data_IF_412279396447
#
_entry.id   IF_412279396447
#
_cell.length_a   1.000
_cell.length_b   1.000
_cell.length_c   1.000
_cell.angle_alpha   90.00
_cell.angle_beta   90.00
_cell.angle_gamma   90.00
#
_symmetry.space_group_name_H-M   'P 1'
#
loop_
_entity.id
_entity.type
_entity.pdbx_description
1 polymer ?
#
# COMPACT_ATOMS: atom_id res chain seq x y z
N UNK A 1 -4.40 -3.46 19.95
CA UNK A 1 -4.21 -3.69 18.77
C UNK A 1 -2.96 -3.63 18.38
N UNK A 2 -2.41 -4.89 17.65
CA UNK A 2 -1.22 -5.04 17.38
C UNK A 2 -0.41 -4.17 16.03
N UNK A 3 0.14 -3.38 16.05
CA UNK A 3 0.18 -2.38 14.27
C UNK A 3 1.43 -3.73 13.92
N UNK A 4 1.30 -4.13 12.43
CA UNK A 4 1.45 -4.78 11.84
C UNK A 4 3.19 -4.30 10.86
N UNK A 5 4.05 -4.70 10.40
CA UNK A 5 5.32 -4.53 9.57
C UNK A 5 4.81 -5.25 8.54
N UNK A 6 5.00 -4.01 7.53
CA UNK A 6 5.56 -4.97 6.44
C UNK A 6 6.11 -6.25 5.89
N UNK A 7 7.35 -6.18 6.59
CA UNK A 7 8.48 -7.56 6.47
C UNK A 7 7.15 -8.97 7.36
N UNK A 8 6.47 -8.54 8.32
CA UNK A 8 5.36 -9.65 9.17
C UNK A 8 4.56 -9.50 8.09
N UNK A 9 3.64 -9.08 7.72
CA UNK A 9 2.91 -9.62 6.45
C UNK A 9 3.46 -10.00 5.02
N UNK A 10 4.34 -9.68 4.70
CA UNK A 10 5.39 -10.74 3.29
C UNK A 10 5.22 -11.66 4.23
N UNK A 11 6.21 -11.92 5.39
CA UNK A 11 6.35 -13.33 5.71
C UNK A 11 5.47 -14.12 5.68
N UNK A 12 4.21 -13.80 5.71
CA UNK A 12 2.38 -14.56 6.03
C UNK A 12 2.01 -14.22 4.97
N UNK A 13 2.32 -13.79 3.57
CA UNK A 13 1.77 -13.12 2.60
C UNK A 13 0.29 -14.25 1.51
N UNK A 14 1.00 -15.83 1.94
CA UNK A 14 0.30 -16.37 1.68
C UNK A 14 -1.50 -16.71 2.69
N UNK A 15 -1.37 -16.38 3.58
CA UNK A 15 -2.12 -16.41 4.68
C UNK A 15 -3.31 -15.10 3.98
N UNK A 16 -2.44 -13.86 4.10
CA UNK A 16 -3.04 -13.12 3.63
C UNK A 16 -3.88 -13.06 2.17
N UNK A 17 -3.75 -13.81 1.11
CA UNK A 17 -3.81 -13.99 -0.28
C UNK A 17 -5.17 -14.90 0.27
N UNK A 18 -5.60 -16.06 0.88
CA UNK A 18 -6.17 -16.95 1.35
C UNK A 18 -7.53 -16.53 2.15
N UNK A 19 -7.29 -15.17 3.08
CA UNK A 19 -8.61 -14.42 3.52
C UNK A 19 -8.48 -13.44 3.36
N UNK A 20 -8.29 -13.01 2.24
CA UNK A 20 -8.32 -11.72 1.68
C UNK A 20 -9.54 -10.98 1.49
N UNK A 21 -10.88 -11.76 1.00
CA UNK A 21 -12.28 -11.52 1.43
C UNK A 21 -12.64 -11.30 3.02
N UNK A 22 -12.57 -11.95 3.35
CA UNK A 22 -12.80 -12.05 4.65
C UNK A 22 -12.11 -10.64 5.86
N UNK A 23 -10.44 -10.72 5.58
CA UNK A 23 -10.05 -9.28 5.93
C UNK A 23 -11.09 -7.71 5.32
N UNK A 24 -11.11 -8.23 3.75
CA UNK A 24 -11.55 -6.80 3.78
C UNK A 24 -13.16 -6.50 3.58
N UNK A 25 -14.12 -7.44 4.37
CA UNK A 25 -15.06 -7.45 4.67
C UNK A 25 -15.20 -7.32 6.08
N UNK A 26 -14.21 -7.83 7.10
CA UNK A 26 -14.55 -7.59 8.45
C UNK A 26 -13.89 -6.08 8.92
N UNK A 27 -14.43 -5.18 9.40
CA UNK A 27 -14.24 -3.65 9.69
C UNK A 27 -12.80 -3.87 10.86
N UNK A 28 -12.92 -4.99 11.54
CA UNK A 28 -11.89 -5.10 12.49
C UNK A 28 -10.72 -5.64 12.24
N UNK A 29 -10.55 -6.62 11.11
CA UNK A 29 -9.27 -7.02 10.90
C UNK A 29 -8.65 -5.57 9.14
N UNK A 30 -9.75 -4.98 8.84
CA UNK A 30 -9.32 -3.93 7.77
C UNK A 30 -8.52 -3.34 8.52
N UNK A 31 -9.11 -2.39 9.25
CA UNK A 31 -8.28 -0.99 9.85
C UNK A 31 -7.08 -1.57 11.33
N UNK A 32 -6.71 -2.75 10.65
CA UNK A 32 -5.24 -3.26 11.45
C UNK A 32 -4.36 -2.34 10.90
N UNK A 33 -3.85 -1.67 12.02
CA UNK A 33 -3.07 -0.54 11.38
C UNK A 33 -1.43 -1.08 10.64
N UNK A 34 -0.63 -0.54 9.85
CA UNK A 34 0.30 -0.88 9.21
C UNK A 34 1.04 0.06 9.64
N UNK A 35 2.48 -0.30 10.16
CA UNK A 35 4.00 0.70 10.22
C UNK A 35 4.36 1.72 9.33
N UNK A 36 3.92 3.12 9.15
CA UNK A 36 4.58 3.70 8.15
C UNK A 36 4.42 3.36 6.67
N UNK A 37 2.47 3.30 6.89
CA UNK A 37 1.69 3.01 5.69
C UNK A 37 1.02 4.19 5.63
N UNK A 38 0.76 5.19 4.53
CA UNK A 38 0.57 6.18 4.24
C UNK A 38 0.57 6.81 2.89
N UNK A 39 -0.18 7.85 2.73
CA UNK A 39 -0.24 8.52 1.24
C UNK A 39 -0.55 9.80 1.81
N UNK A 40 0.93 10.82 1.59
CA UNK A 40 1.23 11.76 1.59
C UNK A 40 1.68 13.11 0.25
N UNK A 41 0.55 13.36 -0.06
CA UNK A 41 0.80 13.40 -2.11
C UNK A 41 -0.42 14.98 -1.90
N UNK A 42 0.21 16.14 -2.15
CA UNK A 42 -0.10 17.14 -1.99
C UNK A 42 -0.48 17.25 -3.98
N UNK A 43 -2.14 17.88 -3.52
CA UNK A 43 -3.06 18.33 -2.77
C UNK A 43 -4.10 18.08 -1.47
N UNK A 44 -3.57 16.52 -1.97
CA UNK A 44 -4.38 15.62 -0.97
C UNK A 44 -3.70 15.70 0.50
N UNK A 45 -4.76 15.79 1.66
CA UNK A 45 -4.07 15.21 2.89
C UNK A 45 -3.93 14.03 3.06
N UNK A 46 -2.88 14.29 4.00
CA UNK A 46 -2.19 12.74 4.47
C UNK A 46 -3.29 11.66 4.71
N UNK A 47 -3.21 10.60 4.25
CA UNK A 47 -3.99 9.43 4.30
C UNK A 47 -3.33 8.56 4.66
N UNK A 48 -3.50 8.03 6.17
CA UNK A 48 -3.04 6.66 6.73
C UNK A 48 -4.00 5.57 6.20
N UNK A 49 -3.17 4.27 5.86
CA UNK A 49 -3.38 2.98 5.02
C UNK A 49 -3.46 2.23 5.61
N UNK A 50 -4.84 1.19 5.96
CA UNK A 50 -4.73 -0.07 6.94
C UNK A 50 -4.73 -1.27 5.89
N UNK A 51 -4.63 -2.21 6.56
CA UNK A 51 -4.16 -3.66 6.02
C UNK A 51 -5.14 -4.17 4.97
N UNK A 52 -6.28 -3.58 5.58
CA UNK A 52 -7.26 -3.38 4.52
C UNK A 52 -6.85 -3.27 3.29
N UNK A 53 -6.32 -2.02 2.87
CA UNK A 53 -6.59 -0.65 1.56
C UNK A 53 -5.24 -1.64 0.56
N UNK A 54 -4.12 -1.73 1.96
CA UNK A 54 -2.91 -2.36 0.72
C UNK A 54 -3.35 -3.58 0.11
N UNK A 55 -3.77 -4.75 0.89
CA UNK A 55 -4.48 -6.19 0.54
C UNK A 55 -4.89 -5.77 -0.91
N UNK A 56 -6.15 -4.72 -0.87
CA UNK A 56 -6.95 -4.15 -2.32
C UNK A 56 -5.95 -4.04 -3.06
N UNK A 57 -5.06 -3.05 -2.69
CA UNK A 57 -3.85 -2.27 -3.94
C UNK A 57 -2.84 -3.63 -4.74
N UNK A 58 -2.59 -4.20 -3.70
CA UNK A 58 -1.23 -5.06 -4.07
C UNK A 58 -2.02 -6.25 -4.87
N UNK A 59 -3.79 -7.01 -4.16
CA UNK A 59 -3.96 -8.33 -5.64
C UNK A 59 -5.17 -7.78 -6.23
N UNK A 60 -5.48 -6.52 -6.05
CA UNK A 60 -5.92 -5.51 -7.08
C UNK A 60 -4.91 -5.32 -8.31
N UNK A 61 -3.52 -5.58 -8.31
CA UNK A 61 -2.26 -5.18 -9.30
C UNK A 61 -2.29 -4.15 -9.47
N UNK A 62 -2.77 -2.77 -8.41
CA UNK A 62 -2.58 -1.36 -8.70
C UNK A 62 -1.68 -0.21 -8.44
N UNK A 63 -0.97 -1.17 -6.49
CA UNK A 63 0.11 -0.97 -6.07
C UNK A 63 1.70 -2.14 -6.14
N UNK A 64 1.32 -2.61 -7.70
CA UNK A 64 2.59 -3.64 -7.25
C UNK A 64 3.51 -3.20 -9.47
N UNK A 65 4.64 -3.46 -8.89
CA UNK A 65 5.48 -3.09 -10.04
C UNK A 65 5.74 -3.99 -10.42
N UNK A 66 5.65 -4.37 -11.79
CA UNK A 66 6.24 -5.83 -12.22
C UNK A 66 6.99 -5.56 -13.66
N UNK A 67 7.10 -4.35 -14.04
CA UNK A 67 7.78 -3.65 -14.87
C UNK A 67 8.63 -2.39 -14.70
N UNK A 68 9.59 -2.23 -15.56
CA UNK A 68 10.33 -0.51 -15.02
C UNK A 68 9.35 0.43 -15.79
N UNK A 69 8.41 -0.26 -16.48
CA UNK A 69 7.79 1.38 -17.45
C UNK A 69 7.41 2.39 -16.45
N UNK A 70 6.70 1.66 -15.00
CA UNK A 70 6.53 2.95 -14.21
C UNK A 70 7.32 3.29 -13.21
N UNK A 71 8.81 3.36 -13.42
CA UNK A 71 9.78 3.52 -12.68
C UNK A 71 10.62 4.87 -13.52
N UNK A 72 11.43 5.47 -12.70
CA UNK A 72 12.53 6.36 -13.29
C UNK A 72 13.20 5.80 -13.11
N UNK A 73 14.02 4.93 -14.50
CA UNK A 73 14.76 3.62 -14.61
C UNK A 73 16.29 4.53 -14.20
N UNK A 74 16.50 5.48 -14.38
CA UNK A 74 17.83 6.15 -14.71
C UNK A 74 17.98 6.75 -12.92
N UNK A 75 17.46 5.79 -12.38
CA UNK A 75 17.13 6.28 -10.33
C UNK A 75 17.27 5.34 -9.62
N UNK A 76 16.23 3.83 -10.33
CA UNK A 76 16.25 2.76 -9.85
C UNK A 76 17.38 1.77 -10.25
N UNK A 77 18.11 0.86 -9.20
CA UNK A 77 18.82 -0.27 -9.91
C UNK A 77 18.39 -1.81 -9.35
N UNK A 78 17.08 -1.72 -9.41
CA UNK A 78 16.49 -2.72 -8.41
C UNK A 78 15.86 -4.07 -9.53
N UNK A 79 16.26 -5.07 -9.33
CA UNK A 79 15.76 -6.05 -10.35
C UNK A 79 14.48 -6.26 -10.30
N UNK A 80 13.48 -6.32 -10.92
CA UNK A 80 12.13 -5.96 -11.04
C UNK A 80 12.04 -6.88 -12.70
N UNK A 81 10.85 -7.79 -12.51
CA UNK A 81 10.15 -9.00 -13.02
C UNK A 81 8.94 -9.02 -12.39
N UNK A 82 7.96 -9.92 -13.32
CA UNK A 82 6.46 -10.49 -12.80
C UNK A 82 6.69 -11.19 -11.60
N UNK A 83 8.13 -12.45 -11.36
CA UNK A 83 8.44 -13.14 -10.19
C UNK A 83 9.03 -12.35 -9.35
N UNK A 84 9.38 -11.13 -9.17
CA UNK A 84 9.59 -10.55 -8.56
C UNK A 84 9.27 -8.94 -8.79
N UNK A 85 8.26 -8.61 -8.03
CA UNK A 85 7.27 -7.44 -7.87
C UNK A 85 7.93 -6.44 -7.04
N UNK A 86 7.49 -5.32 -7.06
CA UNK A 86 7.55 -4.58 -5.92
C UNK A 86 6.11 -4.27 -5.57
N UNK A 87 6.21 -3.89 -4.29
CA UNK A 87 4.74 -3.60 -3.58
C UNK A 87 4.67 -2.32 -2.94
N UNK A 88 4.17 -1.44 -3.66
CA UNK A 88 3.96 -0.25 -2.82
C UNK A 88 3.28 0.10 -1.49
N UNK A 89 3.40 0.68 -0.55
CA UNK A 89 2.79 0.75 0.93
C UNK A 89 3.18 1.52 1.36
N UNK A 90 3.61 2.96 0.80
CA UNK A 90 3.93 4.56 1.23
C UNK A 90 4.04 5.12 -0.11
N UNK A 91 3.39 6.50 -0.42
CA UNK A 91 3.67 7.32 -1.37
C UNK A 91 4.04 8.69 -0.55
N UNK A 92 5.16 9.30 -0.82
CA UNK A 92 5.07 10.78 -0.48
C UNK A 92 5.91 11.71 -2.25
N UNK A 93 5.30 12.52 -1.66
CA UNK A 93 5.71 13.52 -2.67
C UNK A 93 4.78 14.59 -3.54
N UNK A 94 5.13 15.93 -3.61
CA UNK A 94 4.31 16.61 -4.64
C UNK A 94 3.93 15.95 -6.15
N UNK A 95 2.74 16.31 -6.23
CA UNK A 95 2.02 16.06 -7.70
C UNK A 95 2.95 16.68 -8.91
N UNK A 96 3.23 17.65 -8.23
CA UNK A 96 3.11 19.06 -9.44
C UNK A 96 4.78 18.97 -9.32
N UNK A 97 5.75 18.68 -8.56
CA UNK A 97 6.94 18.92 -8.80
C UNK A 97 7.64 17.91 -9.49
N UNK A 98 7.08 16.72 -9.26
CA UNK A 98 7.73 15.67 -10.02
C UNK A 98 8.96 14.46 -9.37
N UNK A 99 8.84 14.99 -7.62
CA UNK A 99 10.09 14.46 -6.82
C UNK A 99 9.11 13.73 -5.73
N UNK A 100 8.44 12.41 -6.60
CA UNK A 100 7.74 11.48 -6.26
C UNK A 100 8.50 9.98 -5.42
N UNK A 101 8.32 10.14 -4.17
CA UNK A 101 9.28 8.89 -3.58
C UNK A 101 8.39 8.20 -3.61
N UNK A 102 8.24 6.65 -3.47
CA UNK A 102 7.48 6.08 -2.77
C UNK A 102 8.27 4.85 -1.96
N UNK A 103 8.10 4.51 -0.72
CA UNK A 103 8.60 2.81 -0.22
C UNK A 103 7.55 1.90 -0.90
N UNK A 104 8.59 0.82 -0.93
CA UNK A 104 7.63 -0.18 -1.51
C UNK A 104 8.85 -1.76 -0.75
N UNK A 105 8.19 -2.84 -0.92
CA UNK A 105 8.80 -4.28 -0.19
C UNK A 105 9.01 -4.56 -1.59
N UNK A 106 10.40 -5.16 -1.99
CA UNK A 106 11.26 -5.33 -2.96
C UNK A 106 11.09 -7.33 -2.68
N UNK A 107 10.63 -7.82 -3.60
CA UNK A 107 10.62 -9.34 -3.30
C UNK A 107 11.58 -10.40 -3.77
N UNK A 108 12.28 -9.83 -4.74
CA UNK A 108 14.14 -9.89 -5.15
C UNK A 108 15.18 -9.67 -3.88
N UNK A 109 14.93 -8.52 -3.29
CA UNK A 109 15.80 -8.69 -2.38
C UNK A 109 15.15 -8.56 -0.66
N UNK A 110 13.85 -9.12 -0.60
CA UNK A 110 13.13 -9.01 1.09
C UNK A 110 13.28 -7.85 1.82
N UNK A 111 13.29 -6.90 1.25
CA UNK A 111 13.83 -5.52 2.01
C UNK A 111 12.77 -4.28 1.31
N UNK A 112 12.42 -3.48 2.20
CA UNK A 112 11.88 -1.89 1.93
C UNK A 112 13.49 -0.87 1.54
N UNK A 113 12.40 -0.82 -0.06
CA UNK A 113 13.03 0.06 -1.45
C UNK A 113 12.51 1.21 -1.58
N UNK A 114 13.16 2.39 -1.36
CA UNK A 114 13.16 3.81 -2.14
C UNK A 114 12.54 3.52 -2.96
N UNK A 115 11.98 3.70 -4.04
CA UNK A 115 11.55 4.00 -5.83
C UNK A 115 11.02 5.27 -5.89
N UNK A 116 11.57 5.93 -7.06
CA UNK A 116 11.15 7.27 -8.10
C UNK A 116 10.50 6.75 -8.68
N UNK A 117 8.78 6.68 -8.94
CA UNK A 117 7.79 6.82 -10.17
C UNK A 117 7.57 7.64 -10.55
N UNK A 118 7.15 7.20 -12.24
CA UNK A 118 7.00 8.26 -13.34
C UNK A 118 5.89 9.44 -12.85
N UNK A 119 4.95 8.69 -12.16
CA UNK A 119 3.69 9.69 -12.26
C UNK A 119 2.95 8.66 -10.86
N UNK A 120 2.42 9.68 -9.46
CA UNK A 120 1.98 8.69 -8.12
C UNK A 120 0.33 9.14 -8.43
N UNK A 121 -0.29 9.71 -9.56
CA UNK A 121 -1.68 10.38 -9.73
C UNK A 121 -2.30 8.59 -10.12
N UNK A 122 -1.97 8.12 -10.37
CA UNK A 122 -2.12 6.60 -10.91
C UNK A 122 -2.72 5.95 -9.55
N UNK A 123 -1.73 5.82 -8.61
CA UNK A 123 -1.47 5.37 -7.14
C UNK A 123 -2.16 5.95 -6.44
N UNK A 124 -2.22 7.23 -6.14
CA UNK A 124 -3.31 7.83 -5.45
C UNK A 124 -4.72 7.92 -5.83
N UNK A 125 -4.96 7.94 -7.28
CA UNK A 125 -6.50 7.61 -7.20
C UNK A 125 -6.73 6.14 -7.12
N UNK A 126 -6.06 5.20 -7.23
CA UNK A 126 -6.32 3.89 -6.71
C UNK A 126 -6.37 3.59 -5.22
N UNK A 127 -5.90 4.47 -4.44
CA UNK A 127 -6.04 4.14 -2.87
C UNK A 127 -7.45 4.73 -2.65
N UNK A 128 -7.64 6.14 -3.46
CA UNK A 128 -9.37 6.50 -2.79
C UNK A 128 -10.36 5.85 -3.57
N UNK A 129 -9.89 4.92 -4.39
CA UNK A 129 -11.55 4.04 -4.99
C UNK A 129 -10.92 2.51 -3.85
N UNK A 130 -10.43 2.34 -3.02
CA UNK A 130 -10.90 0.89 -1.96
C UNK A 130 -11.57 1.29 -1.47
N UNK A 131 -12.47 -0.13 -1.13
CA UNK A 131 -13.49 0.20 -0.26
C UNK A 131 -13.31 -0.34 1.06
N UNK A 132 -13.82 0.82 1.77
CA UNK A 132 -13.83 0.08 3.26
C UNK A 132 -15.16 0.08 4.19
N UNK A 133 -14.90 -1.19 4.87
CA UNK A 133 -16.05 -1.57 5.26
C UNK A 133 -16.59 -0.31 6.44
N UNK A 134 -17.81 -0.27 6.84
CA UNK A 134 -18.57 0.57 7.42
C UNK A 134 -17.73 0.42 9.06
N UNK A 135 -17.08 1.41 9.29
CA UNK A 135 -16.50 0.94 10.89
C UNK A 135 -18.21 1.28 11.69
N UNK A 136 -18.11 0.12 12.26
CA UNK A 136 -19.30 0.05 13.31
C UNK A 136 -18.42 0.27 14.91
N UNK A 137 -19.14 1.60 15.01
CA UNK A 137 -19.13 2.34 15.68
C UNK A 137 -20.39 2.08 16.75
N UNK A 138 -19.96 0.90 17.73
CA UNK A 138 -20.75 0.65 19.35
C UNK A 138 -21.31 1.80 19.16
N UNK A 139 -22.88 2.42 19.08
CA UNK A 139 -23.70 3.46 19.78
C UNK A 139 -22.73 3.52 21.19
N UNK A 140 -22.27 4.10 21.49
CA UNK A 140 -22.52 4.21 23.07
C UNK A 140 -23.92 4.93 23.28
N UNK A 141 -24.47 4.15 24.04
CA UNK A 141 -25.74 4.38 24.40
C UNK A 141 -25.30 5.99 25.63
N UNK A 142 -25.63 6.72 25.46
CA UNK A 142 -25.52 7.72 26.31
C UNK A 142 -26.70 7.52 26.99
N UNK A 143 -26.44 7.07 28.41
CA UNK A 143 -27.35 6.83 29.74
C UNK A 143 -27.60 8.16 30.32
#
# INVERSE_FOLDING_TARGET
>A
MTTLRIQSIFANLCFYQEHYLEIIQSSEQYYTPVEHSFLNTFPFKQQTLFLGDLLQLWFGHKWKIQNYENLLIAKNTLTINQNSPLYLFQLGGELILGANTALAWSVAEERIVSVQVKSIWQYAVFSHLCTRPKVFKENKAIA
#
